data_IF_644376969865
#
_entry.id   IF_644376969865
#
_cell.length_a   1.000
_cell.length_b   1.000
_cell.length_c   1.000
_cell.angle_alpha   90.00
_cell.angle_beta   90.00
_cell.angle_gamma   90.00
#
_symmetry.space_group_name_H-M   'P 1'
#
loop_
_entity.id
_entity.type
_entity.pdbx_description
1 polymer ?
#
# COMPACT_ATOMS: atom_id res chain seq x y z
N UNK A 1 1.09 -18.36 -19.96
CA UNK A 1 1.27 -18.67 -18.57
C UNK A 1 1.86 -17.54 -18.11
N UNK A 2 1.13 -16.89 -16.69
CA UNK A 2 1.74 -15.54 -16.51
C UNK A 2 2.84 -15.94 -15.09
N UNK A 3 4.20 -15.81 -16.00
CA UNK A 3 5.16 -16.48 -15.22
C UNK A 3 5.82 -15.66 -14.71
N UNK A 4 5.87 -14.50 -15.14
CA UNK A 4 6.55 -13.43 -14.28
C UNK A 4 5.69 -12.88 -12.46
N UNK A 5 6.87 -13.10 -11.61
CA UNK A 5 6.65 -12.54 -10.93
C UNK A 5 6.30 -11.68 -10.65
N UNK A 6 5.14 -11.28 -9.78
CA UNK A 6 5.17 -9.43 -9.63
C UNK A 6 5.92 -9.11 -8.53
N UNK A 7 6.62 -8.31 -8.17
CA UNK A 7 7.45 -8.05 -7.30
C UNK A 7 6.88 -6.40 -7.25
N UNK A 8 5.88 -6.17 -6.19
CA UNK A 8 5.46 -5.10 -5.78
C UNK A 8 5.76 -4.27 -5.38
N UNK A 9 6.83 -3.09 -4.86
CA UNK A 9 7.63 -2.03 -4.52
C UNK A 9 6.62 -2.05 -2.76
N UNK A 10 7.04 -2.83 -1.71
CA UNK A 10 6.33 -2.39 -0.26
C UNK A 10 6.78 -0.79 -0.09
N UNK A 11 5.55 -0.35 0.03
CA UNK A 11 5.47 1.18 0.46
C UNK A 11 5.95 1.49 2.11
N UNK A 12 7.01 2.32 2.18
CA UNK A 12 8.04 2.66 3.31
C UNK A 12 8.74 2.01 3.81
N UNK A 13 9.65 2.19 5.02
CA UNK A 13 11.07 1.43 5.59
C UNK A 13 10.96 0.27 5.99
N UNK A 14 10.78 -1.05 5.43
CA UNK A 14 10.35 -2.24 5.48
C UNK A 14 8.95 -2.64 5.75
N UNK A 15 8.14 -1.84 5.46
CA UNK A 15 6.62 -2.58 5.41
C UNK A 15 5.36 -1.56 6.21
N UNK A 16 6.53 -0.32 7.11
CA UNK A 16 5.79 0.58 8.14
C UNK A 16 5.18 1.80 7.45
N UNK A 17 3.92 1.92 7.66
CA UNK A 17 3.78 3.19 6.57
C UNK A 17 2.58 3.78 7.61
N UNK A 18 3.22 5.60 6.94
CA UNK A 18 2.70 6.71 7.75
C UNK A 18 1.05 7.09 7.67
N UNK A 19 1.01 6.44 6.91
CA UNK A 19 -0.14 6.72 5.87
C UNK A 19 -1.40 5.51 5.67
N UNK A 20 -2.52 5.68 5.88
CA UNK A 20 -3.83 4.79 6.01
C UNK A 20 -3.89 4.37 4.41
N UNK A 21 -3.56 5.57 3.43
CA UNK A 21 -3.74 5.20 1.66
C UNK A 21 -2.70 5.28 1.02
N UNK A 22 -1.60 3.57 1.64
CA UNK A 22 -0.34 3.59 0.72
C UNK A 22 -0.80 3.59 -1.07
N UNK A 23 0.37 3.80 -1.75
CA UNK A 23 0.28 3.55 -2.85
C UNK A 23 1.30 2.04 -3.09
N UNK A 24 0.83 1.03 -3.30
CA UNK A 24 2.03 -0.13 -3.78
C UNK A 24 2.39 -0.01 -5.65
N UNK A 25 2.98 -0.27 -6.25
CA UNK A 25 3.56 -0.07 -7.29
C UNK A 25 4.33 -1.38 -7.96
N UNK A 26 4.35 -2.08 -9.23
CA UNK A 26 4.96 -2.97 -9.52
C UNK A 26 4.56 -3.11 -10.94
N UNK A 27 5.66 -4.40 -11.55
CA UNK A 27 5.70 -4.55 -13.20
C UNK A 27 5.08 -5.65 -13.63
N UNK A 28 4.00 -5.79 -14.11
CA UNK A 28 3.42 -7.62 -14.76
C UNK A 28 3.31 -7.61 -16.64
N UNK A 29 2.60 -8.06 -17.11
CA UNK A 29 2.55 -8.56 -18.21
C UNK A 29 1.61 -6.82 -18.90
N UNK A 30 1.79 -6.61 -19.84
CA UNK A 30 1.38 -5.11 -20.21
C UNK A 30 0.18 -5.58 -20.33
N UNK A 31 -0.47 -4.62 -20.32
CA UNK A 31 -2.39 -4.46 -19.97
C UNK A 31 -2.84 -5.75 -19.26
N UNK A 32 -2.25 -6.08 -18.42
CA UNK A 32 -2.90 -7.10 -17.92
C UNK A 32 -3.80 -6.68 -16.73
N UNK A 33 -4.71 -7.44 -15.85
CA UNK A 33 -5.31 -6.75 -14.90
C UNK A 33 -4.55 -7.01 -13.52
N UNK A 34 -4.18 -6.49 -12.73
CA UNK A 34 -3.92 -6.62 -11.42
C UNK A 34 -5.25 -6.86 -10.21
N UNK A 35 -4.92 -8.05 -9.52
CA UNK A 35 -6.10 -7.89 -7.91
C UNK A 35 -5.31 -7.70 -6.99
N UNK A 36 -5.76 -6.35 -6.11
CA UNK A 36 -5.27 -6.39 -5.00
C UNK A 36 -5.76 -6.67 -3.81
N UNK A 37 -5.26 -7.83 -3.17
CA UNK A 37 -6.05 -8.44 -1.79
C UNK A 37 -5.54 -8.00 -0.52
N UNK A 38 -5.99 -7.51 0.94
CA UNK A 38 -5.48 -7.70 1.56
C UNK A 38 -6.32 -8.33 2.63
N UNK A 39 -5.26 -8.96 3.30
CA UNK A 39 -6.06 -10.73 4.26
C UNK A 39 -6.58 -11.33 3.72
N UNK A 40 -6.12 -11.61 2.01
CA UNK A 40 -7.01 -12.27 1.65
C UNK A 40 -8.31 -11.51 1.07
N UNK A 41 -8.90 -10.23 1.03
CA UNK A 41 -10.01 -10.13 0.84
C UNK A 41 -9.71 -8.95 -0.04
N UNK A 42 -10.13 -9.25 -1.56
CA UNK A 42 -10.42 -8.19 -2.29
C UNK A 42 -10.36 -7.06 -1.91
N UNK A 43 -9.42 -6.03 -2.19
CA UNK A 43 -10.31 -4.71 -2.10
C UNK A 43 -10.43 -3.58 -3.16
N UNK A 44 -9.67 -3.81 -4.37
CA UNK A 44 -9.26 -3.61 -5.83
C UNK A 44 -8.78 -4.12 -6.77
N UNK A 45 -8.31 -3.17 -8.18
CA UNK A 45 -7.88 -3.72 -8.76
C UNK A 45 -7.21 -2.54 -10.00
N UNK A 46 -6.20 -2.73 -10.45
CA UNK A 46 -5.51 -1.78 -11.31
C UNK A 46 -5.15 -2.76 -12.46
N UNK A 47 -4.96 -1.80 -13.46
CA UNK A 47 -4.34 -2.23 -15.00
C UNK A 47 -3.40 -1.76 -15.28
N UNK A 48 -2.34 -2.91 -15.63
CA UNK A 48 -1.21 -2.92 -16.58
C UNK A 48 -0.94 -1.69 -17.01
N UNK A 49 -0.17 -0.68 -17.64
CA UNK A 49 -0.18 0.28 -19.16
C UNK A 49 0.84 -0.94 -20.25
N UNK A 50 1.14 -0.32 -21.12
CA UNK A 50 1.15 -0.63 -22.13
C UNK A 50 2.88 -1.37 -21.73
N UNK A 51 3.34 -0.60 -20.92
CA UNK A 51 4.65 -1.23 -20.26
C UNK A 51 4.93 -2.17 -19.16
N UNK A 52 3.43 -2.54 -18.75
CA UNK A 52 3.69 -3.37 -18.05
C UNK A 52 3.39 -2.87 -16.31
N UNK A 53 3.82 -1.79 -16.50
CA UNK A 53 3.83 -0.82 -14.75
C UNK A 53 2.56 -0.37 -14.51
N UNK A 54 1.99 -0.97 -13.05
CA UNK A 54 0.70 -0.76 -12.34
C UNK A 54 0.93 0.07 -11.16
N UNK A 55 -0.25 0.90 -10.54
CA UNK A 55 0.10 1.37 -9.45
C UNK A 55 -1.09 1.42 -8.67
N UNK A 56 -1.74 1.36 -7.49
CA UNK A 56 -3.30 1.29 -7.12
C UNK A 56 -2.65 1.63 -5.89
N UNK A 57 -3.43 2.78 -5.25
CA UNK A 57 -3.59 3.62 -4.02
C UNK A 57 -4.89 2.96 -3.67
N UNK A 58 -4.75 2.91 -2.09
CA UNK A 58 -5.69 1.88 -1.51
C UNK A 58 -6.96 3.43 -0.97
N UNK A 59 -8.18 2.60 -2.01
CA UNK A 59 -9.31 3.35 -2.02
C UNK A 59 -10.44 2.01 -1.36
N UNK A 60 -10.86 1.59 -0.18
CA UNK A 60 -11.02 2.66 1.21
C UNK A 60 -9.82 2.73 1.56
N UNK A 61 -9.78 3.35 2.36
CA UNK A 61 -8.48 3.34 2.85
C UNK A 61 -8.22 2.05 4.26
N UNK A 62 -7.16 1.92 4.21
CA UNK A 62 -6.80 0.86 5.20
C UNK A 62 -7.20 1.18 7.16
N UNK A 63 -7.12 0.11 7.54
CA UNK A 63 -7.12 0.29 9.00
C UNK A 63 -5.30 0.45 9.54
N UNK A 64 -5.72 1.26 10.71
CA UNK A 64 -4.36 0.97 11.64
C UNK A 64 -4.14 -0.88 12.01
N UNK A 65 -3.06 -0.71 12.13
CA UNK A 65 -2.26 -2.05 12.56
C UNK A 65 -1.16 -3.14 10.79
N UNK A 66 -1.24 -3.82 10.97
CA UNK A 66 -0.53 -4.80 10.19
C UNK A 66 -1.47 -5.39 9.22
N UNK A 67 -1.44 -5.94 8.23
CA UNK A 67 -2.07 -5.94 7.20
C UNK A 67 -0.94 -7.11 5.76
N UNK A 68 -1.61 -7.91 5.87
CA UNK A 68 -0.97 -8.76 4.39
C UNK A 68 -1.57 -8.52 3.02
N UNK A 69 -0.96 -7.91 2.43
CA UNK A 69 -1.32 -7.65 0.53
C UNK A 69 -0.61 -8.75 -0.19
N UNK A 70 -1.44 -9.24 -1.12
CA UNK A 70 -1.25 -10.46 -2.02
C UNK A 70 -2.16 -9.86 -3.25
N UNK A 71 -0.94 -10.32 -4.28
CA UNK A 71 -1.75 -9.68 -5.93
C UNK A 71 -1.71 -11.14 -6.75
N UNK A 72 -2.84 -10.89 -7.44
CA UNK A 72 -3.09 -11.76 -8.47
C UNK A 72 -3.23 -10.90 -9.94
N UNK A 73 -2.61 -11.86 -10.71
CA UNK A 73 -2.65 -11.21 -12.26
C UNK A 73 -3.40 -11.85 -13.25
N UNK A 74 -4.62 -11.14 -14.03
CA UNK A 74 -5.38 -12.35 -15.00
C UNK A 74 -4.49 -11.42 -16.07
N UNK A 75 -4.16 -12.53 -17.20
CA UNK A 75 -3.72 -12.10 -18.51
C UNK A 75 -4.63 -11.58 -19.93
N UNK A 76 -4.46 -11.07 -20.62
CA UNK A 76 -5.55 -10.43 -21.67
C UNK A 76 -6.12 -11.29 -22.46
N UNK A 77 -5.74 -12.71 -21.97
CA UNK A 77 -6.08 -13.81 -22.50
C UNK A 77 -7.01 -14.05 -21.81
N UNK A 78 -7.33 -13.57 -20.43
CA UNK A 78 -7.86 -14.10 -19.37
C UNK A 78 -7.82 -15.20 -18.19
N UNK A 79 -6.72 -15.72 -18.50
CA UNK A 79 -5.89 -16.58 -17.97
C UNK A 79 -4.94 -15.95 -16.50
N UNK A 80 -6.13 -16.43 -15.38
CA UNK A 80 -5.31 -15.98 -13.73
C UNK A 80 -4.04 -16.59 -13.34
N UNK A 81 -3.41 -16.00 -12.84
CA UNK A 81 -2.23 -16.49 -12.17
C UNK A 81 -2.37 -16.95 -10.30
N UNK A 82 -1.16 -17.06 -10.44
CA UNK A 82 -0.86 -17.56 -8.45
C UNK A 82 -0.61 -16.44 -7.87
N UNK A 83 -0.95 -16.14 -6.56
CA UNK A 83 -0.87 -14.85 -5.74
C UNK A 83 0.35 -14.61 -5.61
N UNK A 84 0.77 -13.43 -5.64
CA UNK A 84 2.52 -13.05 -4.85
C UNK A 84 2.67 -13.68 -3.52
N UNK A 85 3.88 -13.17 -2.99
CA UNK A 85 4.35 -13.64 -2.20
C UNK A 85 3.71 -12.93 -1.33
N UNK A 86 3.18 -12.99 0.04
CA UNK A 86 2.93 -11.59 1.12
C UNK A 86 3.70 -10.47 1.12
N UNK A 87 3.07 -9.16 1.43
CA UNK A 87 3.66 -7.80 1.20
C UNK A 87 3.10 -7.44 2.68
N UNK A 88 3.79 -7.70 3.96
CA UNK A 88 3.43 -7.23 5.18
C UNK A 88 3.38 -5.58 5.44
N UNK A 89 2.64 -5.19 5.66
CA UNK A 89 2.47 -4.02 5.78
C UNK A 89 1.99 -3.05 7.14
N UNK A 90 2.37 -2.51 8.01
CA UNK A 90 2.16 -2.04 9.36
C UNK A 90 1.69 -0.30 9.27
N UNK A 91 0.51 0.22 9.66
CA UNK A 91 0.07 1.15 8.82
C UNK A 91 -0.41 2.16 10.56
N UNK A 92 0.71 2.81 11.05
CA UNK A 92 0.65 3.76 11.82
C UNK A 92 0.65 5.09 11.58
N UNK A 93 -0.33 5.58 11.73
CA UNK A 93 -0.52 7.06 11.42
C UNK A 93 -0.30 8.09 12.92
N UNK A 94 0.08 7.03 14.15
CA UNK A 94 0.43 8.13 14.89
C UNK A 94 1.87 8.07 15.19
N UNK A 95 2.33 9.60 15.02
CA UNK A 95 3.65 9.81 14.74
C UNK A 95 4.05 10.23 16.01
N UNK A 96 4.90 9.52 16.86
CA UNK A 96 5.38 9.74 18.37
C UNK A 96 5.90 11.19 17.97
N UNK A 97 6.53 11.79 17.26
CA UNK A 97 7.17 13.13 17.08
C UNK A 97 5.87 14.31 16.28
N UNK A 98 5.21 14.63 17.70
CA UNK A 98 5.21 16.23 17.53
C UNK A 98 5.35 17.25 18.80
N UNK A 99 6.81 17.67 19.01
CA UNK A 99 7.21 18.57 20.08
C UNK A 99 5.32 19.00 20.08
N UNK A 100 4.76 18.64 21.55
CA UNK A 100 4.47 20.03 21.87
C UNK A 100 5.55 20.72 22.54
N UNK A 101 5.63 21.83 21.96
CA UNK A 101 6.56 23.26 22.46
C UNK A 101 5.71 23.49 23.77
N UNK A 102 6.14 23.43 24.95
CA UNK A 102 4.73 23.64 26.27
C UNK A 102 5.21 25.28 25.50
N UNK A 103 4.15 25.80 25.12
CA UNK A 103 3.67 27.28 25.06
C UNK A 103 4.49 27.61 27.04
N UNK A 104 5.37 28.22 26.90
CA UNK A 104 6.14 28.70 28.51
C UNK A 104 4.30 29.55 28.78
N UNK A 105 5.10 29.25 30.17
CA UNK A 105 3.30 30.09 30.76
C UNK A 105 3.74 31.35 31.03
N UNK A 106 2.73 32.40 29.53
CA UNK A 106 3.12 34.14 30.03
C UNK A 106 2.30 34.34 31.20
N UNK A 107 3.70 34.32 32.33
CA UNK A 107 3.19 34.39 33.70
C UNK A 107 2.52 36.08 33.64
N UNK A 108 1.11 35.92 33.71
CA UNK A 108 0.53 37.04 33.73
C UNK A 108 0.97 38.06 35.14
N UNK A 109 1.10 39.59 34.91
CA UNK A 109 0.81 40.29 36.02
C UNK A 109 1.69 40.46 37.13
N UNK A 110 2.81 41.51 36.88
CA UNK A 110 3.25 42.38 38.27
C UNK A 110 3.27 43.58 37.36
N UNK A 111 2.39 44.50 39.14
CA UNK A 111 1.63 45.85 38.80
C UNK A 111 3.28 46.85 38.62
#
# INVERSE_FOLDING_TARGET
NPDKPVTPDAPGNGGHVNTTTPTIKGVTEPNATVEVLVDGVKVGEAKADGDGKWEYTFDPALTEGEHEITIKVTDQAGNTGAESDPIKIDVDTKNPDKPVTPDAPGNGGHV
#
